data_IF_464416057726
#
_entry.id   IF_464416057726
#
_cell.length_a   1.000
_cell.length_b   1.000
_cell.length_c   1.000
_cell.angle_alpha   90.00
_cell.angle_beta   90.00
_cell.angle_gamma   90.00
#
_symmetry.space_group_name_H-M   'P 1'
#
loop_
_entity.id
_entity.type
_entity.pdbx_description
1 polymer ?
#
# COMPACT_ATOMS: atom_id res chain seq x y z
N UNK A 1 -26.70 -7.17 -7.46
CA UNK A 1 -25.69 -7.42 -7.02
C UNK A 1 -24.84 -9.10 -6.62
N UNK A 2 -26.13 -9.69 -6.41
CA UNK A 2 -25.97 -10.83 -6.18
C UNK A 2 -25.29 -11.51 -7.44
N UNK A 3 -25.31 -11.20 -8.39
CA UNK A 3 -24.55 -12.08 -9.75
C UNK A 3 -23.04 -11.60 -10.08
N UNK A 4 -22.93 -9.79 -9.11
CA UNK A 4 -21.63 -9.29 -8.99
C UNK A 4 -20.66 -9.56 -8.80
N UNK A 5 -19.38 -9.93 -8.91
CA UNK A 5 -18.11 -9.79 -7.87
C UNK A 5 -17.19 -8.60 -8.36
N UNK A 6 -16.84 -7.73 -6.98
CA UNK A 6 -15.89 -6.64 -7.16
C UNK A 6 -14.35 -7.34 -6.93
N UNK A 7 -13.69 -7.24 -7.69
CA UNK A 7 -12.17 -7.00 -7.77
C UNK A 7 -11.46 -5.97 -7.39
N UNK A 8 -10.26 -6.48 -6.44
CA UNK A 8 -9.21 -5.04 -6.82
C UNK A 8 -7.89 -5.84 -6.57
N UNK A 9 -6.69 -5.49 -7.19
CA UNK A 9 -5.21 -6.06 -6.82
C UNK A 9 -4.79 -5.99 -5.59
N UNK A 10 -4.94 -5.48 -4.41
CA UNK A 10 -4.74 -5.47 -3.44
C UNK A 10 -5.67 -5.77 -2.69
N UNK A 11 -5.66 -6.41 -0.98
CA UNK A 11 -6.10 -6.85 -0.17
C UNK A 11 -6.97 -5.60 0.79
N UNK A 12 -6.14 -4.16 0.40
CA UNK A 12 -6.66 -2.96 1.27
C UNK A 12 -7.57 -2.27 0.65
N UNK A 13 -7.79 -2.24 -0.76
CA UNK A 13 -8.75 -1.98 -1.43
C UNK A 13 -10.15 -2.65 -1.76
N UNK A 14 -9.97 -4.27 -1.52
CA UNK A 14 -10.57 -4.87 -1.18
C UNK A 14 -11.69 -4.58 -0.08
N UNK A 15 -11.16 -4.42 1.27
CA UNK A 15 -11.69 -3.82 2.51
C UNK A 15 -12.28 -2.77 2.37
N UNK A 16 -11.85 -1.68 1.80
CA UNK A 16 -12.33 -0.13 1.63
C UNK A 16 -14.12 -0.83 1.30
N UNK A 17 -13.61 -1.12 -0.59
CA UNK A 17 -14.86 -2.01 -1.12
C UNK A 17 -15.98 -2.54 -0.07
N UNK A 18 -15.79 -3.71 1.08
CA UNK A 18 -16.10 -4.19 1.87
C UNK A 18 -16.90 -3.68 2.68
N UNK A 19 -16.20 -2.86 3.63
CA UNK A 19 -16.68 -1.54 4.11
C UNK A 19 -17.92 -0.44 3.92
N UNK A 20 -18.09 -0.49 2.64
CA UNK A 20 -18.56 0.19 1.84
C UNK A 20 -20.08 -1.06 1.39
N UNK A 21 -19.94 -1.53 1.98
CA UNK A 21 -21.20 -2.88 2.06
C UNK A 21 -21.09 -3.65 0.55
N UNK A 22 -19.37 -3.93 -0.63
CA UNK A 22 -19.77 -4.29 -1.52
C UNK A 22 -19.27 -5.72 -1.31
N UNK A 23 -19.76 -6.96 -2.10
CA UNK A 23 -18.84 -7.99 -1.92
C UNK A 23 -17.82 -8.41 -2.82
N UNK A 24 -16.93 -7.39 -2.34
CA UNK A 24 -15.25 -7.28 -2.18
C UNK A 24 -14.25 -8.07 -2.48
N UNK A 25 -13.65 -8.75 -3.19
CA UNK A 25 -12.34 -9.59 -2.98
C UNK A 25 -11.05 -9.37 -3.60
N UNK A 26 -9.97 -9.85 -3.57
CA UNK A 26 -8.77 -10.02 -4.63
C UNK A 26 -8.80 -10.60 -5.77
N UNK A 27 -8.24 -9.92 -6.71
CA UNK A 27 -8.62 -11.07 -8.11
C UNK A 27 -7.97 -12.50 -7.72
N UNK A 28 -6.42 -12.30 -6.87
CA UNK A 28 -5.97 -13.46 -6.69
C UNK A 28 -6.59 -14.66 -6.30
N UNK A 29 -7.24 -13.63 -4.94
CA UNK A 29 -8.25 -14.82 -4.06
C UNK A 29 -9.29 -15.36 -5.05
N UNK A 30 -9.72 -14.87 -5.54
CA UNK A 30 -11.13 -15.21 -6.69
C UNK A 30 -10.54 -16.14 -7.88
N UNK A 31 -9.67 -15.86 -8.37
CA UNK A 31 -9.09 -17.19 -9.82
C UNK A 31 -7.99 -17.79 -9.28
N UNK A 32 -7.42 -18.31 -8.05
CA UNK A 32 -6.36 -18.82 -8.03
C UNK A 32 -6.39 -19.80 -6.72
N UNK A 33 -5.93 -21.02 -6.47
CA UNK A 33 -5.96 -21.76 -4.94
C UNK A 33 -4.42 -21.05 -4.64
N UNK A 34 -3.99 -21.49 -3.46
CA UNK A 34 -2.97 -20.62 -2.95
C UNK A 34 -3.03 -22.48 -2.56
N UNK A 35 -1.38 -22.86 -2.56
CA UNK A 35 -0.44 -24.21 -2.23
C UNK A 35 0.15 -23.72 -1.23
N UNK A 36 0.87 -24.67 -0.69
CA UNK A 36 2.57 -24.57 0.30
C UNK A 36 3.08 -25.37 -0.26
N UNK A 37 4.15 -25.19 -0.66
CA UNK A 37 5.34 -26.05 -1.25
C UNK A 37 6.15 -26.68 0.32
N UNK A 38 5.68 -27.33 0.42
CA UNK A 38 6.28 -28.24 2.23
C UNK A 38 7.66 -28.13 2.13
N UNK A 39 8.74 -28.32 1.12
CA UNK A 39 10.04 -27.97 1.01
C UNK A 39 10.66 -27.08 1.31
N UNK A 40 10.32 -26.16 0.70
CA UNK A 40 10.53 -24.58 0.31
C UNK A 40 9.90 -23.91 1.60
N UNK A 41 8.67 -24.19 2.03
CA UNK A 41 7.48 -23.09 2.69
C UNK A 41 7.08 -22.26 2.01
N UNK A 42 7.43 -21.84 0.93
CA UNK A 42 6.80 -21.07 -0.04
C UNK A 42 5.49 -21.45 -0.88
N UNK A 43 4.66 -20.42 -0.95
CA UNK A 43 3.17 -20.43 -1.43
C UNK A 43 3.40 -20.63 -3.09
N UNK A 44 2.99 -20.82 -3.75
CA UNK A 44 2.50 -21.17 -5.62
C UNK A 44 0.89 -21.45 -5.46
N UNK A 45 0.58 -20.53 -6.77
CA UNK A 45 -1.02 -20.72 -7.10
C UNK A 45 -1.51 -21.21 -8.19
N UNK A 46 -2.46 -21.87 -8.30
CA UNK A 46 -2.87 -22.33 -9.74
C UNK A 46 -4.31 -21.83 -9.99
N UNK A 47 -4.01 -21.48 -11.08
CA UNK A 47 -5.66 -20.94 -11.32
C UNK A 47 -6.91 -22.17 -11.23
N UNK A 48 -7.31 -21.74 -10.54
CA UNK A 48 -9.05 -22.41 -10.55
C UNK A 48 -9.61 -23.00 -11.74
N UNK A 49 -9.83 -24.16 -12.23
CA UNK A 49 -10.48 -24.76 -13.12
C UNK A 49 -11.91 -23.78 -13.60
N UNK A 50 -12.82 -23.34 -12.27
CA UNK A 50 -14.08 -22.36 -12.46
C UNK A 50 -13.83 -21.90 -11.29
N UNK A 51 -15.36 -20.74 -11.94
CA UNK A 51 -14.98 -19.52 -10.08
C UNK A 51 -16.42 -19.97 -9.45
N UNK A 52 -15.94 -20.12 -8.30
CA UNK A 52 -17.33 -20.06 -7.60
C UNK A 52 -18.42 -19.65 -7.62
N UNK A 53 -19.76 -20.05 -7.68
CA UNK A 53 -20.99 -19.28 -7.31
C UNK A 53 -21.61 -18.95 -8.80
N UNK A 54 -22.54 -18.04 -9.41
CA UNK A 54 -23.24 -17.71 -10.62
C UNK A 54 -22.73 -16.01 -10.31
N UNK A 55 -21.51 -16.41 -11.46
CA UNK A 55 -21.00 -15.20 -11.20
C UNK A 55 -21.17 -14.64 -13.05
N UNK A 56 -21.89 -13.13 -12.69
CA UNK A 56 -22.13 -12.82 -14.28
C UNK A 56 -21.49 -11.64 -14.74
N UNK A 57 -20.75 -10.68 -13.92
CA UNK A 57 -20.21 -9.60 -14.37
C UNK A 57 -18.82 -9.76 -13.36
N UNK A 58 -17.37 -9.22 -13.98
CA UNK A 58 -16.66 -8.74 -12.85
C UNK A 58 -16.43 -7.36 -12.85
N UNK A 59 -16.45 -6.57 -11.80
CA UNK A 59 -16.03 -5.07 -12.09
C UNK A 59 -14.19 -5.23 -10.74
N UNK A 60 -13.72 -4.72 -11.80
CA UNK A 60 -12.24 -4.68 -11.57
C UNK A 60 -12.54 -3.08 -11.15
N UNK A 61 -11.75 -2.63 -9.62
CA UNK A 61 -11.39 -1.40 -9.36
C UNK A 61 -9.70 -1.44 -9.18
N UNK A 62 -9.07 -0.26 -9.74
CA UNK A 62 -7.73 0.29 -9.62
C UNK A 62 -7.40 -0.53 -10.48
N UNK A 63 -7.97 -0.85 -11.75
CA UNK A 63 -7.66 -1.42 -12.59
C UNK A 63 -5.52 -1.18 -13.11
N UNK A 64 -5.51 0.16 -12.66
CA UNK A 64 -3.93 0.49 -13.10
C UNK A 64 -2.92 -0.30 -12.42
N UNK A 65 -3.03 -1.08 -11.51
CA UNK A 65 -2.27 -1.92 -10.74
C UNK A 65 -2.25 -3.48 -11.03
N UNK A 66 -3.05 -3.50 -11.74
CA UNK A 66 -2.92 -4.97 -12.63
C UNK A 66 -2.27 -5.73 -13.77
N UNK A 67 -1.18 -6.59 -13.44
CA UNK A 67 -0.45 -6.90 -14.23
C UNK A 67 -1.05 -7.34 -15.29
N UNK A 68 -0.80 -7.20 -16.71
CA UNK A 68 -1.11 -8.29 -18.02
C UNK A 68 -1.12 -9.55 -17.56
N UNK A 69 -0.42 -10.53 -17.20
CA UNK A 69 -0.60 -11.37 -16.59
C UNK A 69 -1.87 -11.82 -15.81
N UNK A 70 -2.26 -11.43 -14.88
CA UNK A 70 -3.15 -11.67 -14.31
C UNK A 70 -4.55 -10.90 -14.56
N UNK A 71 -4.45 -9.84 -15.57
CA UNK A 71 -5.87 -9.78 -16.12
C UNK A 71 -6.15 -10.89 -17.81
N UNK A 72 -5.16 -11.37 -18.19
CA UNK A 72 -5.57 -12.21 -18.73
C UNK A 72 -5.73 -13.83 -18.10
N UNK A 73 -5.21 -14.08 -16.85
CA UNK A 73 -5.60 -15.37 -16.28
C UNK A 73 -7.52 -15.08 -15.59
N UNK A 74 -7.72 -13.91 -15.38
CA UNK A 74 -8.61 -13.58 -14.96
C UNK A 74 -10.00 -13.59 -16.41
N UNK A 75 -9.59 -13.00 -17.49
CA UNK A 75 -10.33 -13.31 -18.84
C UNK A 75 -10.26 -14.40 -19.41
N UNK A 76 -9.59 -15.32 -18.47
CA UNK A 76 -9.90 -16.98 -19.35
C UNK A 76 -11.06 -17.45 -18.21
N UNK A 77 -11.77 -16.92 -17.86
CA UNK A 77 -13.03 -17.74 -17.06
C UNK A 77 -14.54 -16.79 -18.19
N UNK A 78 -13.75 -16.29 -19.15
CA UNK A 78 -14.93 -15.78 -20.29
C UNK A 78 -16.78 -15.12 -19.55
N UNK A 79 -15.93 -14.48 -18.23
CA UNK A 79 -17.22 -13.71 -17.68
C UNK A 79 -17.00 -12.01 -18.04
N UNK A 80 -18.23 -11.38 -18.44
CA UNK A 80 -17.64 -10.03 -18.80
C UNK A 80 -16.93 -9.06 -17.32
N UNK A 81 -16.51 -8.06 -18.24
CA UNK A 81 -15.51 -7.01 -17.23
C UNK A 81 -16.09 -5.86 -17.60
N UNK A 82 -16.32 -5.10 -16.20
CA UNK A 82 -15.90 -3.70 -16.39
C UNK A 82 -14.31 -3.58 -15.45
N UNK A 83 -13.76 -2.61 -15.72
CA UNK A 83 -12.77 -2.10 -15.61
C UNK A 83 -12.34 -0.82 -15.38
N UNK A 84 -12.20 0.04 -13.69
CA UNK A 84 -12.35 0.95 -13.89
C UNK A 84 -11.22 1.16 -13.06
N UNK A 85 -9.85 2.59 -13.64
CA UNK A 85 -8.81 3.21 -13.35
C UNK A 85 -8.55 4.24 -13.61
N UNK A 86 -7.82 4.61 -13.40
CA UNK A 86 -7.14 5.95 -13.72
C UNK A 86 -5.62 6.23 -14.43
N UNK A 87 -5.70 6.49 -15.29
CA UNK A 87 -4.26 6.14 -16.67
C UNK A 87 -3.44 7.07 -16.23
N UNK A 88 -3.64 8.17 -15.38
CA UNK A 88 -2.97 9.36 -14.51
C UNK A 88 -1.77 8.78 -13.37
N UNK A 89 -2.27 7.71 -13.00
CA UNK A 89 -1.91 6.51 -11.98
C UNK A 89 -0.29 6.28 -12.42
N UNK A 90 0.41 5.68 -11.17
CA UNK A 90 1.64 4.22 -11.17
C UNK A 90 1.10 3.18 -12.30
N UNK A 91 1.93 2.56 -12.92
CA UNK A 91 1.72 1.71 -13.55
C UNK A 91 1.75 0.27 -13.00
N UNK A 92 1.60 -0.65 -13.32
CA UNK A 92 1.89 -1.87 -12.24
C UNK A 92 3.05 -2.20 -12.48
N UNK A 93 3.78 -2.96 -11.15
CA UNK A 93 5.67 -3.55 -11.24
C UNK A 93 4.94 -4.72 -12.03
N UNK A 94 5.51 -5.16 -12.94
CA UNK A 94 5.49 -5.76 -14.76
C UNK A 94 4.80 -5.01 -15.43
N UNK A 95 4.42 -6.01 -16.45
CA UNK A 95 3.59 -5.45 -17.80
C UNK A 95 2.27 -4.86 -17.57
N UNK A 96 2.44 -3.73 -18.21
CA UNK A 96 1.15 -2.80 -18.28
C UNK A 96 0.36 -3.21 -18.94
N UNK A 97 -1.11 -3.67 -18.37
CA UNK A 97 -2.02 -4.69 -19.42
C UNK A 97 -2.74 -3.42 -20.39
N UNK A 98 -1.87 -2.53 -20.44
CA UNK A 98 -2.79 -1.83 -21.91
C UNK A 98 -4.25 -1.02 -21.48
N UNK A 99 -5.10 -1.50 -20.71
CA UNK A 99 -6.69 -1.05 -20.93
C UNK A 99 -6.72 0.51 -20.58
N UNK A 100 -5.72 0.82 -19.53
CA UNK A 100 -6.04 2.39 -19.75
C UNK A 100 -5.79 3.35 -20.71
N UNK A 101 -4.71 2.43 -21.94
CA UNK A 101 -4.44 3.56 -23.23
C UNK A 101 -5.93 3.69 -24.55
N UNK A 102 -6.33 2.87 -23.79
CA UNK A 102 -7.79 3.64 -24.56
C UNK A 102 -9.06 2.78 -23.90
N UNK A 103 -9.35 3.73 -23.38
CA UNK A 103 -10.72 3.37 -22.60
C UNK A 103 -11.83 3.83 -23.40
N UNK A 104 -12.99 2.60 -22.85
CA UNK A 104 -14.59 2.95 -23.56
C UNK A 104 -14.63 4.08 -23.46
N UNK A 105 -14.58 4.39 -21.95
CA UNK A 105 -15.35 5.65 -21.43
C UNK A 105 -14.52 6.46 -20.66
N UNK A 106 -13.84 7.81 -20.92
CA UNK A 106 -13.33 8.69 -20.48
C UNK A 106 -13.85 9.62 -19.23
N UNK A 107 -13.87 9.35 -18.12
CA UNK A 107 -14.56 10.62 -17.24
C UNK A 107 -13.85 11.90 -17.39
N UNK A 108 -13.64 12.99 -17.50
CA UNK A 108 -12.55 14.14 -17.94
C UNK A 108 -13.03 15.21 -17.25
N UNK A 109 -14.67 15.61 -16.62
CA UNK A 109 -15.08 16.41 -15.76
C UNK A 109 -14.73 16.05 -14.19
N UNK A 110 -13.70 17.48 -14.00
CA UNK A 110 -14.02 18.04 -12.72
C UNK A 110 -15.12 18.62 -12.34
N UNK A 111 -15.51 18.01 -10.87
CA UNK A 111 -16.57 18.69 -10.79
C UNK A 111 -16.32 20.25 -9.94
N UNK A 112 -16.94 21.24 -9.91
CA UNK A 112 -16.54 22.60 -10.05
C UNK A 112 -16.30 22.90 -8.14
N UNK A 113 -16.42 21.92 -7.60
CA UNK A 113 -16.25 22.01 -5.81
C UNK A 113 -14.62 21.48 -6.00
N UNK A 114 -14.52 20.38 -6.72
CA UNK A 114 -12.53 20.25 -6.87
C UNK A 114 -11.99 20.98 -7.87
N UNK A 115 -12.65 21.90 -8.71
CA UNK A 115 -11.36 22.99 -9.07
C UNK A 115 -10.96 24.01 -8.17
N UNK A 116 -11.60 24.31 -7.05
CA UNK A 116 -10.86 25.35 -6.44
C UNK A 116 -10.07 24.50 -4.98
N UNK A 117 -9.98 23.61 -5.50
CA UNK A 117 -9.13 22.13 -4.53
C UNK A 117 -7.74 22.56 -5.34
N UNK A 118 -6.51 23.08 -4.26
CA UNK A 118 -5.63 23.76 -4.52
C UNK A 118 -4.67 22.25 -4.82
N UNK A 119 -4.66 20.95 -4.00
CA UNK A 119 -4.44 19.58 -4.34
C UNK A 119 -4.83 19.15 -5.69
N UNK A 120 -5.46 19.35 -5.99
CA UNK A 120 -6.46 18.94 -7.48
C UNK A 120 -5.25 19.63 -8.02
N UNK A 121 -5.79 21.20 -8.29
CA UNK A 121 -4.79 21.33 -9.17
C UNK A 121 -3.47 21.19 -9.55
N UNK A 122 -2.84 20.85 -8.14
CA UNK A 122 -1.50 20.94 -7.76
C UNK A 122 -1.34 19.12 -8.97
N UNK A 123 -2.32 18.68 -8.41
CA UNK A 123 -2.18 16.87 -9.25
C UNK A 123 -2.38 16.85 -10.83
N UNK A 124 -3.34 17.83 -11.08
CA UNK A 124 -3.39 17.86 -12.87
C UNK A 124 -1.93 18.81 -13.18
N UNK A 125 -1.21 19.30 -12.61
CA UNK A 125 0.27 20.00 -12.93
C UNK A 125 0.82 19.23 -13.27
N UNK A 126 1.16 17.90 -12.75
CA UNK A 126 2.08 16.63 -12.43
C UNK A 126 1.31 15.88 -13.67
N UNK A 127 0.04 15.35 -13.49
CA UNK A 127 -0.74 14.49 -14.84
C UNK A 127 -0.23 15.08 -16.30
N UNK A 128 -0.25 16.62 -16.39
CA UNK A 128 -0.17 17.03 -17.83
C UNK A 128 1.29 17.47 -17.95
N UNK A 129 1.94 17.10 -17.07
CA UNK A 129 3.48 17.06 -17.13
C UNK A 129 4.27 18.59 -17.28
N UNK A 130 3.45 19.42 -16.51
CA UNK A 130 4.00 20.57 -16.32
C UNK A 130 4.56 21.26 -15.12
N UNK A 131 5.26 22.11 -15.25
CA UNK A 131 6.49 22.80 -13.97
C UNK A 131 5.40 23.02 -12.80
N UNK A 132 5.64 22.41 -11.43
CA UNK A 132 5.04 23.03 -10.59
C UNK A 132 5.41 23.64 -9.75
N UNK A 133 5.11 25.06 -9.67
CA UNK A 133 5.64 26.28 -8.75
C UNK A 133 5.77 25.71 -7.73
N UNK A 134 7.05 26.60 -7.09
CA UNK A 134 6.78 26.56 -5.18
C UNK A 134 5.86 27.58 -4.82
N UNK A 135 5.12 26.75 -3.83
CA UNK A 135 4.02 27.32 -3.06
C UNK A 135 4.19 27.78 -1.45
N UNK A 136 4.22 29.09 -1.17
CA UNK A 136 4.51 29.20 0.09
C UNK A 136 3.00 29.47 1.11
N UNK A 137 2.20 30.37 0.33
CA UNK A 137 1.22 31.16 1.20
C UNK A 137 -0.16 30.36 0.59
N UNK A 138 -0.37 28.78 0.57
CA UNK A 138 -1.53 28.46 0.32
C UNK A 138 -1.67 27.97 1.46
N UNK A 139 -2.82 27.56 1.39
CA UNK A 139 -3.35 26.96 3.16
C UNK A 139 -3.21 25.69 3.07
N UNK A 140 -3.70 24.62 2.28
CA UNK A 140 -3.84 23.22 1.62
C UNK A 140 -2.63 22.89 1.16
N UNK A 141 -1.30 23.49 0.93
CA UNK A 141 -0.16 22.79 -0.01
C UNK A 141 0.54 23.94 0.78
N UNK A 142 1.94 22.92 0.18
CA UNK A 142 2.90 24.07 0.37
C UNK A 142 4.30 23.10 -0.61
N UNK A 143 5.20 23.89 -1.71
CA UNK A 143 6.09 23.62 -2.50
C UNK A 143 7.11 24.24 -2.42
N UNK A 144 8.08 23.38 -1.48
CA UNK A 144 9.51 23.27 -1.09
C UNK A 144 10.49 23.02 -1.47
N UNK A 145 11.84 23.33 -1.60
CA UNK A 145 12.80 23.14 -1.48
C UNK A 145 13.31 22.16 -0.58
N UNK A 146 14.35 21.45 -0.97
CA UNK A 146 14.82 20.18 0.14
C UNK A 146 15.34 20.94 1.02
N UNK A 147 16.53 22.22 0.67
CA UNK A 147 16.98 22.31 1.98
C UNK A 147 15.82 23.34 2.83
N UNK A 148 14.77 23.54 2.48
CA UNK A 148 13.42 23.85 3.36
C UNK A 148 12.99 22.79 4.35
N UNK A 149 12.98 21.66 3.87
CA UNK A 149 12.67 20.49 5.03
C UNK A 149 12.99 20.51 6.05
N UNK A 150 12.05 20.41 7.42
CA UNK A 150 12.24 20.09 8.79
C UNK A 150 11.98 18.86 9.26
N UNK A 151 12.77 18.35 10.15
CA UNK A 151 11.42 16.89 10.95
C UNK A 151 10.30 17.24 11.48
N UNK A 152 9.81 18.44 12.06
CA UNK A 152 8.69 19.42 11.86
C UNK A 152 7.59 19.04 11.21
N UNK A 153 8.25 19.16 9.56
CA UNK A 153 7.08 18.32 8.72
C UNK A 153 7.02 17.39 8.62
N UNK A 154 8.21 16.25 8.85
CA UNK A 154 8.02 14.82 8.82
C UNK A 154 6.74 14.37 10.11
N UNK A 155 7.07 15.09 11.45
CA UNK A 155 5.83 14.41 11.98
C UNK A 155 5.07 15.33 12.41
N UNK A 156 4.67 16.40 11.07
CA UNK A 156 3.49 16.72 10.98
C UNK A 156 2.35 15.95 10.08
N UNK A 157 3.19 15.33 9.21
CA UNK A 157 2.76 14.97 8.06
C UNK A 157 1.99 12.90 8.86
N UNK A 158 0.41 12.74 8.81
CA UNK A 158 0.00 11.39 8.26
C UNK A 158 0.48 10.77 7.66
N UNK A 159 1.37 10.45 6.65
CA UNK A 159 2.23 10.13 5.72
C UNK A 159 3.54 10.62 4.93
N UNK A 160 4.58 9.61 4.97
CA UNK A 160 5.47 10.71 4.18
C UNK A 160 5.27 9.42 3.20
N UNK A 161 5.27 10.27 1.82
CA UNK A 161 5.85 9.18 0.63
C UNK A 161 7.14 9.30 -0.04
N UNK A 162 7.44 8.68 -0.87
CA UNK A 162 8.84 8.48 -1.49
C UNK A 162 9.09 7.98 -3.19
N UNK A 163 9.74 7.98 -3.29
CA UNK A 163 9.76 6.50 -4.73
C UNK A 163 10.87 5.37 -4.39
N UNK A 164 12.14 5.94 -3.92
CA UNK A 164 13.27 4.40 -3.31
C UNK A 164 13.23 4.37 -2.55
N UNK A 165 13.34 2.74 -2.33
CA UNK A 165 13.44 1.71 -0.88
C UNK A 165 14.32 2.61 0.24
N UNK A 166 15.62 2.85 -0.32
CA UNK A 166 16.78 3.92 0.15
C UNK A 166 16.12 5.00 1.00
N UNK A 167 15.54 6.12 0.55
CA UNK A 167 15.08 7.13 0.67
C UNK A 167 14.33 6.84 1.94
N UNK A 168 13.21 5.73 2.13
CA UNK A 168 12.62 5.40 2.68
C UNK A 168 12.93 4.62 3.70
N UNK A 169 13.88 4.18 3.67
CA UNK A 169 15.04 3.45 5.31
C UNK A 169 15.71 4.61 5.84
N UNK A 170 16.20 5.93 5.12
CA UNK A 170 16.63 6.94 5.67
C UNK A 170 15.40 7.83 6.43
N UNK A 171 14.10 8.36 6.08
CA UNK A 171 13.30 8.61 6.79
C UNK A 171 12.73 7.93 7.51
N UNK A 172 12.62 6.66 7.82
CA UNK A 172 12.45 6.24 8.87
C UNK A 172 13.26 5.82 9.88
N UNK A 173 14.33 5.82 9.70
CA UNK A 173 16.03 5.89 10.52
C UNK A 173 15.39 7.48 11.26
N UNK A 174 15.55 8.35 10.61
CA UNK A 174 15.84 9.94 11.20
C UNK A 174 14.49 9.77 11.79
N UNK A 175 13.03 9.37 11.57
CA UNK A 175 12.00 9.29 12.18
C UNK A 175 11.66 8.60 13.52
N UNK A 176 12.61 8.02 14.05
CA UNK A 176 12.73 7.14 14.58
C UNK A 176 13.75 7.79 15.48
N UNK A 177 14.73 7.97 15.20
CA UNK A 177 15.44 8.84 16.09
C UNK A 177 15.49 10.00 16.47
N UNK A 178 14.20 11.12 16.36
CA UNK A 178 13.60 12.17 16.56
C UNK A 178 12.71 11.28 17.64
N UNK A 179 12.34 10.98 17.71
CA UNK A 179 11.44 10.05 18.45
C UNK A 179 11.84 9.38 19.56
N UNK A 180 12.84 9.54 19.70
CA UNK A 180 13.35 8.75 20.64
C UNK A 180 13.55 7.39 20.56
N UNK A 181 13.43 6.38 19.59
CA UNK A 181 13.26 5.31 19.59
C UNK A 181 14.91 4.52 19.41
N UNK A 182 14.99 3.94 20.04
CA UNK A 182 16.16 2.86 20.00
C UNK A 182 16.05 1.56 19.37
N UNK A 183 16.91 1.54 18.98
CA UNK A 183 17.36 -0.37 18.61
C UNK A 183 16.89 -0.91 17.23
N UNK A 184 16.97 -1.93 16.42
CA UNK A 184 16.19 -2.34 15.42
C UNK A 184 15.06 -3.23 15.13
N UNK A 185 14.88 -3.40 16.14
CA UNK A 185 13.24 -3.65 16.67
C UNK A 185 12.17 -2.67 17.20
N UNK A 186 11.18 -2.60 16.72
CA UNK A 186 10.04 -1.78 16.89
C UNK A 186 10.02 -1.58 18.53
N UNK A 187 9.62 -0.30 18.54
CA UNK A 187 9.08 0.08 20.22
C UNK A 187 7.31 0.17 20.37
N UNK A 188 6.96 0.49 21.29
CA UNK A 188 5.62 1.00 21.62
C UNK A 188 5.35 2.20 20.90
N UNK A 189 4.81 2.15 20.07
CA UNK A 189 4.40 3.44 19.25
C UNK A 189 4.99 3.77 18.50
N UNK A 190 5.80 2.95 17.82
CA UNK A 190 6.48 2.86 16.71
C UNK A 190 5.39 2.36 15.21
N UNK A 191 5.35 3.61 14.47
CA UNK A 191 4.68 3.35 13.33
C UNK A 191 5.40 2.55 12.35
N UNK A 192 4.35 1.28 11.95
CA UNK A 192 5.24 -0.01 11.57
C UNK A 192 3.87 -0.40 10.22
N UNK A 193 4.55 -0.97 9.08
CA UNK A 193 3.38 -1.33 7.83
C UNK A 193 4.12 -2.86 7.67
N UNK A 194 2.32 -4.15 8.05
CA UNK A 194 2.55 -5.12 7.39
C UNK A 194 2.88 -5.28 5.61
N UNK A 195 4.13 -6.39 5.31
CA UNK A 195 4.44 -6.29 3.74
C UNK A 195 3.74 -7.97 3.21
N UNK A 196 3.01 -8.32 3.94
CA UNK A 196 1.97 -9.62 3.20
C UNK A 196 0.73 -9.75 3.77
N UNK A 197 0.15 -10.33 2.80
CA UNK A 197 -0.80 -11.09 3.60
C UNK A 197 -1.49 -12.14 4.21
N UNK A 198 -1.94 -12.06 5.58
CA UNK A 198 -2.07 -12.97 6.68
C UNK A 198 -3.65 -12.96 6.66
N UNK A 199 -4.51 -13.87 5.92
CA UNK A 199 -5.45 -14.40 6.33
C UNK A 199 -6.02 -14.70 7.61
N UNK A 200 -5.38 -15.21 8.10
CA UNK A 200 -5.34 -16.15 9.29
C UNK A 200 -5.22 -15.66 10.57
N UNK A 201 -4.58 -14.24 10.45
CA UNK A 201 -3.98 -13.14 11.23
C UNK A 201 -5.14 -12.40 11.54
N UNK A 202 -6.06 -12.25 12.52
CA UNK A 202 -7.47 -11.62 12.29
C UNK A 202 -7.77 -10.80 13.71
N UNK A 203 -8.26 -9.63 13.61
CA UNK A 203 -8.34 -8.49 14.64
C UNK A 203 -9.89 -9.04 15.72
N UNK A 204 -9.91 -8.36 16.36
CA UNK A 204 -11.14 -8.36 17.01
C UNK A 204 -12.35 -8.56 16.60
N UNK A 205 -12.19 -8.03 15.14
CA UNK A 205 -13.22 -7.54 14.53
C UNK A 205 -13.60 -8.56 13.34
N UNK A 206 -12.75 -9.54 12.65
CA UNK A 206 -12.55 -10.62 12.37
C UNK A 206 -11.93 -10.16 10.96
N UNK A 207 -11.08 -8.85 10.89
CA UNK A 207 -10.62 -8.33 9.90
C UNK A 207 -9.27 -9.23 9.83
N UNK A 208 -8.67 -9.59 8.69
CA UNK A 208 -7.22 -10.16 8.05
C UNK A 208 -6.25 -8.87 8.26
N UNK A 209 -5.28 -9.56 8.92
CA UNK A 209 -3.79 -8.58 8.30
C UNK A 209 -3.44 -8.71 7.32
N UNK A 210 -3.65 -7.66 6.58
CA UNK A 210 -3.14 -7.48 5.20
C UNK A 210 -2.07 -7.00 4.94
N UNK A 211 -1.48 -6.74 3.29
CA UNK A 211 -0.19 -6.19 2.64
C UNK A 211 -0.84 -4.52 2.61
N UNK A 212 0.08 -3.73 3.65
CA UNK A 212 0.04 -2.50 3.13
C UNK A 212 -0.40 -1.45 4.35
N UNK A 213 -1.26 -2.75 5.73
CA UNK A 213 -1.62 -2.24 6.66
C UNK A 213 -0.86 -1.28 7.59
N UNK A 214 -0.98 0.21 8.07
CA UNK A 214 0.12 0.81 8.22
C UNK A 214 -0.90 0.75 10.19
N UNK A 215 -0.10 1.28 11.04
CA UNK A 215 -0.50 0.92 12.44
C UNK A 215 0.89 1.61 13.38
N UNK A 216 0.25 1.42 14.55
CA UNK A 216 1.29 1.46 15.46
C UNK A 216 1.09 0.02 16.46
N UNK A 217 2.54 0.02 16.80
CA UNK A 217 2.62 -1.33 17.79
C UNK A 217 2.22 -0.59 19.46
N UNK A 218 1.51 -1.15 19.90
CA UNK A 218 1.14 -1.07 21.36
C UNK A 218 1.17 -1.82 21.89
N UNK A 219 2.26 -3.03 21.75
CA UNK A 219 2.27 -3.59 22.65
C UNK A 219 4.06 -4.87 22.11
N UNK A 220 4.98 -4.68 22.99
CA UNK A 220 6.12 -5.73 22.15
C UNK A 220 6.51 -6.43 23.17
N UNK A 221 6.52 -7.71 22.81
CA UNK A 221 7.26 -8.72 23.80
C UNK A 221 8.39 -9.76 22.87
N UNK A 222 9.35 -9.80 23.66
CA UNK A 222 10.53 -10.10 23.21
C UNK A 222 10.98 -11.74 24.10
N UNK A 223 11.57 -12.77 23.79
CA UNK A 223 11.38 -13.52 24.96
C UNK A 223 12.39 -14.54 23.78
N UNK A 224 13.16 -15.84 24.76
CA UNK A 224 13.71 -16.92 24.26
C UNK A 224 12.25 -17.72 23.71
N UNK A 225 12.40 -18.47 22.43
CA UNK A 225 12.11 -19.46 22.36
C UNK A 225 13.01 -20.88 22.61
N UNK A 226 12.41 -21.01 23.50
CA UNK A 226 12.53 -22.92 24.23
C UNK A 226 12.73 -24.43 23.15
N UNK A 227 12.06 -23.68 22.13
CA UNK A 227 12.19 -24.72 21.07
C UNK A 227 12.74 -24.44 19.76
N UNK A 228 13.15 -23.25 19.68
CA UNK A 228 13.88 -23.03 18.45
C UNK A 228 15.47 -21.75 18.59
N UNK A 229 16.47 -22.41 18.09
CA UNK A 229 17.21 -21.15 18.55
C UNK A 229 17.03 -19.85 17.96
N UNK A 230 16.80 -19.03 18.64
CA UNK A 230 16.17 -17.72 18.33
C UNK A 230 15.69 -16.63 19.25
N UNK A 231 15.66 -15.43 18.92
CA UNK A 231 14.73 -14.82 19.88
C UNK A 231 13.52 -14.57 19.03
N UNK A 232 12.16 -14.57 19.80
CA UNK A 232 11.10 -14.21 19.39
C UNK A 232 10.77 -13.42 19.54
N UNK A 233 10.00 -12.02 18.68
CA UNK A 233 9.63 -10.97 18.97
C UNK A 233 7.76 -11.09 18.65
N UNK A 234 7.26 -10.68 19.32
CA UNK A 234 5.47 -10.48 19.27
C UNK A 234 5.34 -8.92 19.29
N UNK A 235 4.15 -8.72 18.54
CA UNK A 235 3.58 -6.98 18.83
C UNK A 235 2.25 -7.49 18.79
N UNK A 236 1.47 -6.43 19.61
CA UNK A 236 0.10 -5.70 19.43
C UNK A 236 0.01 -4.96 18.57
N UNK A 237 -0.46 -4.83 17.87
CA UNK A 237 -0.63 -4.16 16.62
C UNK A 237 -2.33 -3.24 16.44
N UNK A 238 -1.95 -1.82 16.30
CA UNK A 238 -3.30 -1.43 16.20
C UNK A 238 -3.39 -0.49 15.13
N UNK A 239 -4.27 -1.10 13.96
CA UNK A 239 -3.92 -0.66 12.58
C UNK A 239 -4.81 1.16 12.86
N UNK A 240 -4.09 1.82 11.70
CA UNK A 240 -5.02 3.18 11.31
C UNK A 240 -6.18 3.35 10.51
N UNK A 241 -6.49 2.12 10.55
CA UNK A 241 -8.06 2.02 9.72
C UNK A 241 -9.21 0.75 10.56
N UNK A 242 -8.38 0.72 11.84
CA UNK A 242 -9.51 0.10 12.62
C UNK A 242 -9.16 0.34 13.93
N UNK A 243 -10.43 0.23 14.87
CA UNK A 243 -10.42 0.23 16.72
C UNK A 243 -9.55 -0.76 17.03
N UNK A 244 -10.12 -1.96 16.40
CA UNK A 244 -9.48 -3.49 17.14
C UNK A 244 -8.19 -3.50 16.97
N UNK A 245 -7.34 -4.14 17.82
CA UNK A 245 -5.67 -4.67 17.67
C UNK A 245 -5.59 -6.03 16.97
N UNK A 246 -4.32 -6.22 16.32
CA UNK A 246 -4.27 -7.63 16.39
C UNK A 246 -3.12 -7.86 17.42
N UNK A 247 -3.48 -9.08 18.03
CA UNK A 247 -2.56 -9.53 19.17
C UNK A 247 -1.50 -10.53 18.94
N UNK A 248 -0.74 -10.28 19.77
CA UNK A 248 0.52 -11.03 20.01
C UNK A 248 1.07 -11.95 18.41
N UNK A 249 1.27 -11.08 17.40
CA UNK A 249 1.41 -11.03 16.44
C UNK A 249 3.18 -11.16 16.22
N UNK A 250 3.49 -12.26 15.97
CA UNK A 250 4.75 -12.61 15.59
C UNK A 250 5.47 -12.41 14.53
N UNK A 251 6.62 -11.38 14.39
CA UNK A 251 7.03 -10.27 13.59
C UNK A 251 8.53 -11.42 13.55
N UNK A 252 8.88 -10.89 12.13
CA UNK A 252 10.30 -11.15 11.52
C UNK A 252 11.43 -9.86 11.65
N UNK A 253 12.13 -10.32 12.56
CA UNK A 253 13.25 -9.32 13.36
C UNK A 253 14.26 -9.11 12.05
N UNK A 254 14.24 -10.17 11.04
CA UNK A 254 15.37 -9.89 10.30
C UNK A 254 14.97 -8.47 9.71
N UNK A 255 13.87 -8.45 8.73
CA UNK A 255 13.19 -7.39 7.84
C UNK A 255 13.58 -5.59 8.45
N UNK A 256 13.59 -5.99 9.97
CA UNK A 256 13.78 -4.64 10.64
C UNK A 256 15.16 -4.26 10.62
N UNK A 257 16.12 -5.45 10.56
CA UNK A 257 17.34 -5.14 10.52
C UNK A 257 17.79 -4.91 9.10
N UNK A 258 17.07 -4.60 8.00
CA UNK A 258 17.34 -4.89 6.79
C UNK A 258 17.92 -6.33 6.22
N UNK A 259 17.87 -7.33 6.67
CA UNK A 259 18.52 -8.84 6.31
C UNK A 259 17.18 -9.16 5.54
N UNK A 260 17.54 -10.37 5.00
CA UNK A 260 16.29 -11.57 4.06
C UNK A 260 15.94 -11.77 4.94
N UNK A 261 14.30 -12.35 4.73
CA UNK A 261 13.19 -12.44 5.56
C UNK A 261 13.44 -13.93 6.21
N UNK A 262 13.32 -14.19 7.02
CA UNK A 262 13.79 -15.75 7.97
C UNK A 262 13.26 -16.76 6.94
N UNK A 263 13.72 -17.20 6.79
CA UNK A 263 13.25 -19.38 5.91
C UNK A 263 13.41 -19.93 6.94
N UNK A 264 11.59 -20.01 7.16
CA UNK A 264 11.14 -20.88 7.89
C UNK A 264 10.57 -22.37 7.67
N UNK A 265 11.37 -23.62 8.05
CA UNK A 265 11.24 -24.78 8.06
C UNK A 265 9.91 -25.33 7.89
N UNK A 266 9.50 -25.95 6.73
CA UNK A 266 8.51 -26.11 6.52
C UNK A 266 7.11 -27.57 7.42
N UNK A 267 8.05 -27.51 8.33
CA UNK A 267 7.93 -28.35 9.03
C UNK A 267 7.13 -27.51 10.37
N UNK A 268 7.74 -26.35 10.78
CA UNK A 268 6.88 -25.29 11.55
C UNK A 268 5.52 -24.94 11.28
N UNK A 269 4.61 -25.19 12.27
CA UNK A 269 3.36 -24.28 12.12
C UNK A 269 3.53 -23.11 12.44
N UNK A 270 4.57 -22.33 12.63
CA UNK A 270 4.83 -21.10 13.02
C UNK A 270 4.31 -20.03 11.97
N UNK A 271 3.36 -18.87 12.30
CA UNK A 271 3.54 -18.06 11.02
C UNK A 271 4.03 -16.58 11.72
N UNK A 272 4.84 -16.10 10.71
CA UNK A 272 6.17 -15.04 11.26
C UNK A 272 5.50 -14.06 10.21
N UNK A 273 5.04 -12.83 10.55
CA UNK A 273 4.66 -11.76 9.86
C UNK A 273 5.81 -10.82 9.68
N UNK A 274 5.53 -10.34 8.31
CA UNK A 274 6.81 -9.65 7.81
C UNK A 274 6.30 -8.41 7.93
N UNK A 275 6.87 -7.38 8.68
CA UNK A 275 6.35 -5.96 9.08
C UNK A 275 7.85 -5.22 8.88
N UNK A 276 7.65 -3.88 8.45
CA UNK A 276 8.79 -2.97 8.72
C UNK A 276 8.41 -1.69 8.92
N UNK A 277 9.13 -0.77 9.41
CA UNK A 277 8.82 0.75 9.66
C UNK A 277 8.31 1.60 8.70
N UNK A 278 6.74 2.46 9.32
CA UNK A 278 5.67 2.61 8.09
C UNK A 278 5.57 4.47 8.26
N UNK A 279 6.66 5.32 8.99
CA UNK A 279 6.43 6.47 9.02
C UNK A 279 6.64 7.16 7.30
N UNK A 280 7.60 6.50 6.50
CA UNK A 280 7.76 7.00 5.05
C UNK A 280 7.36 5.36 4.81
N UNK A 281 6.63 5.41 3.53
CA UNK A 281 6.31 4.29 2.35
C UNK A 281 6.83 4.95 1.21
N UNK A 282 6.53 3.24 0.01
CA UNK A 282 7.27 3.86 -1.30
C UNK A 282 5.91 4.35 -2.03
N UNK A 283 5.34 5.20 -2.52
CA UNK A 283 4.40 5.53 -3.25
C UNK A 283 3.25 4.40 -3.84
N UNK A 284 4.38 3.43 -4.30
CA UNK A 284 3.56 1.81 -4.86
C UNK A 284 2.74 1.38 -3.62
N UNK A 285 2.89 1.62 -2.51
CA UNK A 285 2.75 1.04 -1.38
C UNK A 285 1.39 1.70 -0.85
N UNK A 286 1.64 3.16 -1.35
CA UNK A 286 0.54 3.88 -0.87
C UNK A 286 -0.84 3.84 -1.73
N UNK A 287 -0.58 3.20 -3.01
CA UNK A 287 -1.97 2.94 -4.27
C UNK A 287 -3.06 2.63 -3.37
N UNK A 288 -4.38 3.02 -3.50
CA UNK A 288 -5.67 2.73 -2.71
C UNK A 288 -5.56 2.79 -1.44
N UNK A 289 -5.02 3.92 -1.17
CA UNK A 289 -4.96 4.09 0.17
C UNK A 289 -4.70 6.27 0.51
N UNK A 290 -5.60 7.12 1.14
CA UNK A 290 -5.28 8.17 1.49
C UNK A 290 -5.10 8.67 2.93
N UNK A 291 -4.95 9.96 3.05
CA UNK A 291 -4.25 10.40 4.84
C UNK A 291 -4.94 11.94 4.67
N UNK A 292 -5.24 12.47 5.71
CA UNK A 292 -5.73 13.70 5.88
C UNK A 292 -4.40 14.28 5.16
N UNK A 293 -2.81 14.71 6.16
CA UNK A 293 -1.93 15.23 5.78
C UNK A 293 -0.80 14.08 5.13
N UNK A 294 -0.38 14.77 3.90
CA UNK A 294 0.77 14.04 3.71
C UNK A 294 2.50 14.66 2.94
N UNK A 295 2.97 14.41 3.28
CA UNK A 295 4.61 15.01 2.69
C UNK A 295 5.16 13.81 1.43
N UNK A 296 5.24 14.62 0.40
CA UNK A 296 5.90 14.27 -0.88
C UNK A 296 7.15 14.39 -0.66
N UNK A 297 8.23 13.60 -0.85
CA UNK A 297 9.53 13.46 -0.99
C UNK A 297 9.84 13.33 -2.35
N UNK A 298 9.53 14.09 -3.31
CA UNK A 298 10.48 14.23 -4.46
C UNK A 298 12.02 13.79 -4.72
N UNK A 299 11.76 12.49 -5.65
CA UNK A 299 13.16 12.17 -6.00
C UNK A 299 13.71 12.18 -7.50
N UNK A 300 14.58 11.71 -8.20
CA UNK A 300 14.89 11.45 -9.48
C UNK A 300 14.59 10.50 -10.10
N UNK A 301 13.19 9.78 -9.32
CA UNK A 301 13.59 8.09 -10.08
C UNK A 301 11.42 8.29 -9.97
N UNK A 302 10.92 7.87 -11.00
CA UNK A 302 11.38 7.40 -11.92
C UNK A 302 12.34 8.33 -12.75
N UNK A 303 12.80 7.70 -13.61
CA UNK A 303 14.06 8.39 -14.70
C UNK A 303 13.15 9.08 -15.81
N UNK A 304 12.59 8.59 -16.21
CA UNK A 304 11.64 9.01 -17.25
C UNK A 304 10.35 9.46 -16.60
N UNK A 305 10.41 10.81 -17.81
CA UNK A 305 9.23 11.75 -17.62
C UNK A 305 7.75 11.06 -17.51
N UNK A 306 7.50 10.76 -18.29
CA UNK A 306 5.67 9.74 -17.93
C UNK A 306 5.49 9.50 -16.74
N UNK A 307 6.71 8.40 -15.94
CA UNK A 307 6.60 7.37 -15.25
C UNK A 307 6.93 8.55 -14.04
N UNK A 308 7.55 9.64 -14.01
CA UNK A 308 7.76 10.76 -12.99
C UNK A 308 6.48 11.21 -12.66
N UNK A 309 5.82 11.75 -13.61
CA UNK A 309 4.51 12.39 -13.91
C UNK A 309 3.74 11.53 -13.26
N UNK A 310 3.40 10.53 -13.58
CA UNK A 310 2.46 9.59 -12.54
C UNK A 310 2.89 9.52 -11.23
N UNK A 311 3.78 9.00 -11.00
CA UNK A 311 4.54 9.43 -9.13
C UNK A 311 3.73 10.62 -8.47
N UNK A 312 4.38 11.72 -8.96
CA UNK A 312 3.96 12.78 -8.57
C UNK A 312 2.71 12.96 -8.31
N UNK A 313 1.46 12.80 -9.42
CA UNK A 313 0.04 12.60 -9.83
C UNK A 313 -0.52 11.28 -8.72
N UNK A 314 0.20 10.25 -8.35
CA UNK A 314 -0.08 9.33 -7.71
C UNK A 314 -0.13 9.82 -5.92
N UNK A 315 1.35 10.40 -6.00
CA UNK A 315 1.64 10.85 -4.50
C UNK A 315 0.94 11.68 -4.32
N UNK A 316 0.49 12.86 -5.07
CA UNK A 316 -0.23 14.00 -4.67
C UNK A 316 -1.70 13.94 -4.04
N UNK A 317 -2.45 12.95 -4.97
CA UNK A 317 -3.88 12.14 -4.71
C UNK A 317 -3.74 11.48 -3.69
N UNK A 318 -3.14 11.55 -3.19
CA UNK A 318 -2.87 10.57 -1.52
C UNK A 318 -3.30 11.48 -0.04
N UNK A 319 -3.19 12.88 -0.80
CA UNK A 319 -3.51 13.99 0.52
C UNK A 319 -5.14 14.10 0.39
N UNK A 320 -5.75 14.18 1.24
CA UNK A 320 -7.42 14.33 1.42
C UNK A 320 -6.91 16.08 1.74
N UNK A 321 -6.69 16.55 2.51
CA UNK A 321 -6.82 18.16 3.05
C UNK A 321 -5.52 18.61 3.17
N UNK A 322 -4.43 18.29 3.29
CA UNK A 322 -3.36 19.24 3.45
C UNK A 322 -2.04 18.27 2.74
N UNK A 323 -0.87 18.87 1.90
CA UNK A 323 0.10 18.72 1.05
C UNK A 323 1.41 19.24 1.25
N UNK A 324 2.65 18.51 1.47
CA UNK A 324 3.94 18.96 1.86
C UNK A 324 4.47 18.54 0.22
N UNK A 325 4.89 19.07 -0.41
CA UNK A 325 5.63 18.49 -1.94
C UNK A 325 6.77 19.14 -1.55
N UNK A 326 8.44 18.47 -1.33
CA UNK A 326 9.47 18.31 -0.87
C UNK A 326 10.03 18.22 -2.58
N UNK A 327 10.23 19.63 -3.29
CA UNK A 327 10.59 19.15 -4.44
C UNK A 327 12.72 19.01 -4.90
N UNK A 328 13.12 18.26 -5.75
CA UNK A 328 14.01 18.44 -6.16
C UNK A 328 15.01 19.17 -6.11
#
# INVERSE_FOLDING_TARGET
MEYTRFVTFTGKASLVLQRKGLPATTIHKLIYNAHKNYKTGRFYFTLKPELEGDIRLIVIDEVSMVPMKLLKDLMSFNIPIVALGDPGQLEPIGEDNGLLKSPDIFLDEIHRQAEDNSIIRLSMLARQKKPIPYIYDDENIKVIRRDEVTMGMFCWADQILCAQNNTRRQINAQMREHLGFSGDLPNNNDKVICLKNYWDVLNDDGYPLINGTIGKVTGVVTGEDYGILGQKTLIDFQSDYSSPNYYGVEIDSNIFKGNAPMVINSKSKRLICEFDFGYAITCWKAQGSEWDKVLVYEENFPANVNSHARFLYTAITRAQNKLVLVKK
#
